data_IF_672379204364
#
_entry.id   IF_672379204364
#
_cell.length_a   1.000
_cell.length_b   1.000
_cell.length_c   1.000
_cell.angle_alpha   90.00
_cell.angle_beta   90.00
_cell.angle_gamma   90.00
#
_symmetry.space_group_name_H-M   'P 1'
#
loop_
_entity.id
_entity.type
_entity.pdbx_description
1 polymer ?
#
# COMPACT_ATOMS: atom_id res chain seq x y z
N UNK A 1 25.64 7.86 -14.53
CA UNK A 1 24.38 8.06 -13.39
C UNK A 1 24.92 6.49 -12.56
N UNK A 2 25.43 6.55 -11.50
CA UNK A 2 25.68 5.25 -10.58
C UNK A 2 24.58 5.12 -10.71
N UNK A 3 24.27 3.43 -11.00
CA UNK A 3 23.53 2.23 -11.64
C UNK A 3 22.66 1.80 -10.09
N UNK A 4 21.94 2.00 -9.68
CA UNK A 4 20.72 1.78 -8.56
C UNK A 4 21.23 -0.15 -8.47
N UNK A 5 21.58 -0.15 -7.00
CA UNK A 5 21.29 -1.57 -6.82
C UNK A 5 20.41 -2.30 -5.98
N UNK A 6 20.67 -3.14 -6.41
CA UNK A 6 19.35 -4.49 -5.41
C UNK A 6 19.97 -5.14 -4.31
N UNK A 7 19.30 -4.99 -2.96
CA UNK A 7 19.80 -5.58 -2.18
C UNK A 7 18.59 -6.52 -1.72
N UNK A 8 19.06 -7.85 -1.31
CA UNK A 8 18.07 -8.82 -1.18
C UNK A 8 17.88 -9.00 0.63
N UNK A 9 16.75 -9.06 1.34
CA UNK A 9 15.93 -9.04 2.70
C UNK A 9 15.20 -9.67 2.79
N UNK A 10 15.64 -10.27 4.15
CA UNK A 10 14.10 -11.56 4.76
C UNK A 10 13.77 -10.40 5.81
N UNK A 11 12.83 -10.13 6.30
CA UNK A 11 11.79 -9.32 6.73
C UNK A 11 10.71 -10.19 7.34
N UNK A 12 10.26 -10.78 8.54
CA UNK A 12 8.96 -11.65 9.06
C UNK A 12 8.76 -12.53 7.91
N UNK A 13 9.41 -13.36 8.01
CA UNK A 13 9.75 -14.68 6.75
C UNK A 13 8.99 -14.31 5.49
N UNK A 14 9.27 -13.44 4.76
CA UNK A 14 8.83 -12.49 3.37
C UNK A 14 10.21 -12.59 2.92
N UNK A 15 10.58 -12.41 1.99
CA UNK A 15 11.62 -12.70 0.75
C UNK A 15 11.29 -11.51 -0.20
N UNK A 16 12.48 -10.33 -0.01
CA UNK A 16 12.12 -9.19 -0.54
C UNK A 16 13.32 -8.23 -1.31
N UNK A 17 13.91 -8.10 -2.75
CA UNK A 17 14.26 -7.28 -3.03
C UNK A 17 14.51 -6.07 -3.05
N UNK A 18 15.17 -5.10 -2.71
CA UNK A 18 15.26 -3.47 -2.24
C UNK A 18 16.27 -3.15 -3.74
N UNK A 19 15.67 -1.94 -4.03
CA UNK A 19 16.21 -1.47 -5.23
C UNK A 19 16.58 0.14 -4.25
N UNK A 20 17.75 0.31 -4.55
CA UNK A 20 18.62 1.70 -3.66
C UNK A 20 19.49 2.27 -4.40
N UNK A 21 19.07 3.67 -4.90
CA UNK A 21 19.83 5.11 -5.05
C UNK A 21 21.48 4.77 -4.46
N UNK A 22 22.54 5.11 -4.85
CA UNK A 22 23.75 5.38 -4.90
C UNK A 22 23.74 6.44 -3.27
N UNK A 23 22.48 7.22 -2.99
CA UNK A 23 22.31 8.15 -1.93
C UNK A 23 21.99 7.06 -0.84
N UNK A 24 22.12 5.82 -0.87
CA UNK A 24 21.45 5.18 -0.05
C UNK A 24 19.53 5.25 0.20
N UNK A 25 18.83 5.98 -0.57
CA UNK A 25 17.41 5.75 -0.57
C UNK A 25 17.20 4.74 -1.45
N UNK A 26 15.97 4.52 -1.20
CA UNK A 26 14.98 3.31 -1.55
C UNK A 26 14.04 3.71 -2.47
N UNK A 27 14.06 3.26 -3.55
CA UNK A 27 13.11 3.64 -4.51
C UNK A 27 12.06 2.35 -4.86
N UNK A 28 12.45 1.58 -5.06
CA UNK A 28 11.47 0.05 -5.01
C UNK A 28 11.68 -1.03 -4.41
N UNK A 29 10.79 -1.62 -4.41
CA UNK A 29 10.99 -3.12 -3.70
C UNK A 29 10.01 -4.28 -4.48
N UNK A 30 11.04 -5.50 -4.79
CA UNK A 30 10.34 -6.68 -5.42
C UNK A 30 9.61 -7.88 -4.23
N UNK A 31 8.38 -7.84 -4.34
CA UNK A 31 7.88 -9.01 -4.09
C UNK A 31 7.61 -10.28 -4.38
N UNK A 32 8.74 -11.05 -4.08
CA UNK A 32 9.24 -12.50 -5.26
C UNK A 32 7.45 -13.87 -4.45
N UNK A 33 7.10 -13.16 -3.55
CA UNK A 33 6.45 -14.07 -3.46
C UNK A 33 4.82 -13.77 -4.07
N UNK A 34 4.85 -12.72 -4.53
CA UNK A 34 3.57 -11.77 -5.23
C UNK A 34 4.01 -11.74 -6.55
N UNK A 35 5.43 -11.81 -6.74
CA UNK A 35 5.40 -11.23 -8.12
C UNK A 35 5.19 -10.04 -8.47
N UNK A 36 5.37 -9.13 -7.38
CA UNK A 36 5.40 -7.59 -7.46
C UNK A 36 6.39 -6.45 -7.12
N UNK A 37 6.44 -5.77 -7.99
CA UNK A 37 7.12 -4.22 -7.85
C UNK A 37 6.59 -3.73 -7.22
N UNK A 38 7.02 -3.01 -6.04
CA UNK A 38 6.17 -1.64 -5.11
C UNK A 38 7.08 -0.52 -5.72
N UNK A 39 6.89 0.86 -6.63
CA UNK A 39 7.26 1.64 -6.39
C UNK A 39 7.31 3.03 -5.19
N UNK A 40 8.25 3.30 -4.33
CA UNK A 40 8.25 4.00 -3.79
C UNK A 40 8.33 6.05 -4.80
N UNK A 41 8.66 5.68 -5.81
CA UNK A 41 9.25 6.76 -6.48
C UNK A 41 8.67 6.44 -8.14
N UNK A 42 7.98 6.73 -8.66
CA UNK A 42 6.91 6.40 -9.79
C UNK A 42 8.65 7.28 -11.10
N UNK A 43 9.10 8.10 -10.64
CA UNK A 43 9.96 8.68 -11.79
C UNK A 43 11.13 7.67 -12.24
N UNK A 44 11.13 6.65 -11.12
CA UNK A 44 12.81 5.65 -11.53
C UNK A 44 11.89 4.70 -12.22
N UNK A 45 11.18 4.40 -12.23
CA UNK A 45 10.08 3.23 -13.11
C UNK A 45 11.33 2.23 -13.72
N UNK A 46 11.43 3.31 -15.28
CA UNK A 46 12.45 2.05 -15.95
C UNK A 46 13.65 2.22 -14.90
N UNK A 47 14.90 2.48 -14.17
CA UNK A 47 15.79 2.55 -13.60
C UNK A 47 15.44 1.46 -12.93
N UNK A 48 14.38 1.34 -11.80
CA UNK A 48 14.20 -0.49 -10.87
C UNK A 48 13.80 -1.09 -12.51
N UNK A 49 13.07 -1.55 -13.01
CA UNK A 49 12.72 -2.26 -13.89
C UNK A 49 14.10 -2.54 -14.38
N UNK A 50 14.69 -2.33 -14.91
CA UNK A 50 16.42 -2.28 -15.37
C UNK A 50 17.48 -3.19 -14.39
N UNK A 51 17.41 -2.48 -13.24
CA UNK A 51 17.74 -2.89 -11.91
C UNK A 51 17.56 -4.52 -11.51
N UNK A 52 16.11 -4.69 -11.46
CA UNK A 52 15.54 -6.13 -11.42
C UNK A 52 15.44 -7.15 -12.11
N UNK A 53 15.67 -6.65 -13.84
CA UNK A 53 15.44 -7.99 -14.56
C UNK A 53 16.10 -8.99 -14.51
N UNK A 54 17.43 -8.96 -14.09
CA UNK A 54 17.59 -10.45 -13.43
C UNK A 54 17.12 -11.21 -12.78
N UNK A 55 16.63 -10.65 -11.78
CA UNK A 55 15.73 -10.85 -10.55
C UNK A 55 14.58 -11.77 -10.89
N UNK A 56 13.68 -10.98 -11.89
CA UNK A 56 12.03 -11.22 -12.04
C UNK A 56 11.98 -12.50 -12.68
N UNK A 57 11.07 -13.19 -12.53
CA UNK A 57 10.25 -14.20 -12.58
C UNK A 57 9.15 -14.39 -13.46
N UNK A 58 9.34 -14.44 -14.84
CA UNK A 58 8.11 -14.61 -15.49
C UNK A 58 7.61 -12.64 -15.65
N UNK A 59 6.13 -12.84 -15.70
CA UNK A 59 5.29 -11.80 -15.92
C UNK A 59 5.16 -11.52 -14.09
N UNK A 60 5.31 -9.89 -14.17
CA UNK A 60 5.08 -9.39 -12.82
C UNK A 60 4.21 -7.99 -12.75
N UNK A 61 3.40 -7.85 -11.85
CA UNK A 61 2.87 -6.31 -12.05
C UNK A 61 3.33 -5.66 -11.00
N UNK A 62 3.27 -4.04 -11.77
CA UNK A 62 4.42 -2.86 -10.95
C UNK A 62 3.26 -2.21 -10.58
N UNK A 63 2.93 -1.35 -9.46
CA UNK A 63 2.15 -0.42 -8.62
C UNK A 63 1.37 -1.15 -7.62
N UNK A 64 0.61 -0.51 -6.89
CA UNK A 64 0.00 -0.87 -5.87
C UNK A 64 -0.62 -2.30 -5.98
N UNK A 65 -1.21 -3.03 -4.90
CA UNK A 65 -2.05 -3.74 -4.63
C UNK A 65 -3.26 -4.10 -5.53
N UNK A 66 -3.44 -4.96 -5.88
CA UNK A 66 -5.28 -4.61 -6.47
C UNK A 66 -6.20 -4.21 -5.37
N UNK A 67 -6.75 -3.38 -5.00
CA UNK A 67 -7.81 -2.84 -4.36
C UNK A 67 -9.00 -4.55 -4.15
N UNK A 68 -9.26 -4.45 -2.92
CA UNK A 68 -9.96 -5.66 -2.89
C UNK A 68 -11.77 -5.41 -3.20
N UNK A 69 -12.18 -5.72 -3.97
CA UNK A 69 -13.55 -5.83 -4.44
C UNK A 69 -14.65 -5.62 -3.37
N UNK A 70 -15.99 -5.04 -3.28
CA UNK A 70 -16.84 -5.05 -2.18
C UNK A 70 -17.28 -6.37 -1.97
N UNK A 71 -17.30 -7.34 -3.36
CA UNK A 71 -17.41 -8.66 -2.43
C UNK A 71 -16.28 -9.32 -1.82
N UNK A 72 -14.83 -9.07 -1.96
CA UNK A 72 -13.89 -9.26 -1.31
C UNK A 72 -13.86 -8.73 0.30
N UNK A 73 -14.58 -7.72 0.78
CA UNK A 73 -14.72 -7.19 1.69
C UNK A 73 -15.28 -7.61 2.52
N UNK A 74 -16.97 -8.31 1.69
CA UNK A 74 -17.64 -8.67 2.18
C UNK A 74 -17.96 -10.31 2.81
N UNK A 75 -16.46 -10.70 2.44
CA UNK A 75 -15.97 -11.87 2.52
C UNK A 75 -15.38 -11.84 3.72
N UNK A 76 -14.53 -10.80 4.13
CA UNK A 76 -14.10 -10.45 5.28
C UNK A 76 -14.74 -9.88 6.50
N UNK A 77 -16.02 -9.05 6.27
CA UNK A 77 -16.41 -8.77 7.18
C UNK A 77 -16.95 -9.63 8.08
N UNK A 78 -16.49 -9.83 9.58
CA UNK A 78 -16.87 -10.44 10.94
C UNK A 78 -18.34 -10.61 11.51
N UNK A 79 -18.90 -11.46 11.75
CA UNK A 79 -20.11 -11.07 12.22
C UNK A 79 -20.11 -10.40 13.94
N UNK A 80 -21.23 -9.54 14.29
CA UNK A 80 -21.09 -8.96 15.60
C UNK A 80 -20.96 -9.77 16.70
N UNK A 81 -21.25 -11.16 16.49
CA UNK A 81 -20.96 -11.77 18.04
C UNK A 81 -19.99 -12.83 17.86
N UNK A 82 -18.99 -12.73 16.26
CA UNK A 82 -17.64 -13.26 16.23
C UNK A 82 -16.69 -12.25 16.63
N UNK A 83 -17.17 -10.77 17.00
CA UNK A 83 -16.28 -10.03 17.28
C UNK A 83 -15.46 -10.63 18.41
N UNK A 84 -14.39 -10.14 18.80
CA UNK A 84 -13.76 -11.13 20.32
C UNK A 84 -13.27 -9.46 20.78
N UNK A 85 -13.63 -8.72 20.04
CA UNK A 85 -13.02 -7.02 20.91
C UNK A 85 -13.87 -6.91 21.45
N UNK A 86 -13.00 -6.30 22.64
CA UNK A 86 -14.02 -6.18 24.18
C UNK A 86 -14.44 -4.29 23.87
N UNK A 87 -13.85 -4.01 23.08
CA UNK A 87 -13.85 -2.10 22.31
C UNK A 87 -13.80 -2.64 20.80
N UNK A 88 -14.73 -2.05 20.30
CA UNK A 88 -14.63 -1.78 19.14
C UNK A 88 -13.58 -0.75 18.70
N UNK A 89 -12.65 -1.16 17.62
CA UNK A 89 -11.53 -0.07 17.26
C UNK A 89 -12.48 0.84 16.43
N UNK A 90 -12.13 1.99 17.34
CA UNK A 90 -12.65 4.06 16.78
C UNK A 90 -14.23 3.67 17.15
N UNK A 91 -14.83 2.78 18.39
CA UNK A 91 -16.12 3.51 18.73
C UNK A 91 -16.20 3.86 19.73
N UNK A 92 -15.18 4.70 20.50
CA UNK A 92 -14.87 5.74 21.64
C UNK A 92 -14.63 7.18 20.82
N UNK A 93 -13.97 7.00 19.57
CA UNK A 93 -13.83 8.16 18.67
C UNK A 93 -14.58 8.37 18.44
N UNK A 94 -15.61 7.57 18.03
CA UNK A 94 -16.84 8.12 16.96
C UNK A 94 -17.85 8.34 17.98
N UNK A 95 -17.83 8.33 19.36
CA UNK A 95 -18.62 8.60 20.28
C UNK A 95 -18.63 10.05 20.61
N UNK A 96 -17.43 10.43 20.90
CA UNK A 96 -16.46 11.75 20.92
C UNK A 96 -16.89 12.43 19.98
N UNK A 97 -16.61 12.08 18.45
CA UNK A 97 -16.82 12.97 17.24
C UNK A 97 -18.26 13.26 17.72
N UNK A 98 -19.61 12.12 18.06
CA UNK A 98 -20.99 12.55 18.12
C UNK A 98 -21.51 13.03 18.78
N UNK A 99 -20.75 13.29 20.14
CA UNK A 99 -21.21 14.33 21.47
C UNK A 99 -20.78 15.65 20.96
N UNK A 100 -19.52 15.82 20.21
CA UNK A 100 -18.67 17.33 20.11
C UNK A 100 -17.93 17.21 18.67
N UNK A 101 -18.87 17.64 17.33
CA UNK A 101 -17.86 17.57 16.30
C UNK A 101 -17.62 18.69 15.87
N UNK A 102 -16.26 18.57 15.89
CA UNK A 102 -15.20 19.33 16.10
C UNK A 102 -15.17 20.40 15.06
N UNK A 103 -14.65 21.43 15.06
CA UNK A 103 -14.62 22.62 14.00
C UNK A 103 -14.09 21.56 12.64
N UNK A 104 -14.72 21.71 11.43
CA UNK A 104 -14.44 21.22 10.24
C UNK A 104 -12.95 20.89 10.53
N UNK A 105 -11.99 19.49 10.49
CA UNK A 105 -10.34 19.61 10.45
C UNK A 105 -10.35 19.77 8.99
N UNK A 106 -8.94 21.10 8.77
CA UNK A 106 -8.39 21.62 7.53
C UNK A 106 -7.74 19.87 7.23
N UNK A 107 -7.94 19.17 6.76
CA UNK A 107 -7.17 18.07 6.69
C UNK A 107 -6.90 18.08 5.33
N UNK A 108 -5.76 17.87 4.85
CA UNK A 108 -5.63 18.48 3.54
C UNK A 108 -6.37 17.49 2.55
N UNK A 109 -7.26 17.67 1.23
CA UNK A 109 -8.23 17.29 0.79
C UNK A 109 -7.78 16.01 0.08
N UNK A 110 -7.59 14.48 0.37
CA UNK A 110 -7.53 13.91 -0.65
C UNK A 110 -7.79 14.04 -1.74
N UNK A 111 -6.91 13.91 -3.07
CA UNK A 111 -7.64 14.03 -4.46
C UNK A 111 -7.96 13.08 -4.81
N UNK A 112 -7.72 11.75 -4.11
CA UNK A 112 -8.62 10.62 -4.51
C UNK A 112 -10.25 10.77 -4.64
N UNK A 113 -10.22 11.50 -3.24
CA UNK A 113 -12.22 11.29 -3.09
C UNK A 113 -12.85 12.44 -4.42
N UNK A 114 -12.20 13.59 -4.83
CA UNK A 114 -12.55 14.04 -5.83
C UNK A 114 -12.95 13.10 -7.41
N UNK A 115 -11.92 12.19 -7.56
CA UNK A 115 -11.77 11.38 -8.69
C UNK A 115 -13.08 10.09 -8.38
N UNK A 116 -13.29 9.61 -7.19
CA UNK A 116 -14.06 8.66 -6.36
C UNK A 116 -15.54 9.17 -6.78
N UNK A 117 -15.81 10.59 -6.22
CA UNK A 117 -16.92 11.41 -6.76
C UNK A 117 -17.55 11.42 -7.96
N UNK A 118 -16.54 11.55 -8.84
CA UNK A 118 -16.41 11.83 -10.05
C UNK A 118 -17.01 10.35 -11.08
N UNK A 119 -16.71 9.08 -10.55
CA UNK A 119 -16.88 7.72 -10.92
C UNK A 119 -18.31 7.26 -10.65
N UNK A 120 -19.07 7.87 -9.60
CA UNK A 120 -19.83 7.95 -9.11
C UNK A 120 -21.52 8.21 -9.90
N UNK A 121 -21.23 8.96 -10.43
CA UNK A 121 -22.24 9.66 -11.49
C UNK A 121 -22.20 9.00 -13.14
#
# INVERSE_FOLDING_TARGET
MDRPRVVPTRRHGRDRLYVRLPDGRNIAWYDREAARVNLLDAEHEEEVLAALGPYLTGQVAVGPPPVPTPADLARLSLHPDDDLAPNRPGEALLVDLDRAPGPARRLRPDPRRAELDAQRT
#
